data_IF_715638959405
#
_entry.id   IF_715638959405
#
_cell.length_a   1.000
_cell.length_b   1.000
_cell.length_c   1.000
_cell.angle_alpha   90.00
_cell.angle_beta   90.00
_cell.angle_gamma   90.00
#
_symmetry.space_group_name_H-M   'P 1'
#
loop_
_entity.id
_entity.type
_entity.pdbx_description
1 polymer ?
#
# COMPACT_ATOMS: atom_id res chain seq x y z
N UNK A 1 85.25 -5.40 11.44
CA UNK A 1 84.12 -6.18 11.14
C UNK A 1 82.77 -5.13 11.45
N UNK A 2 82.16 -4.86 10.29
CA UNK A 2 80.78 -4.51 10.71
C UNK A 2 79.58 -5.77 9.81
N UNK A 3 78.08 -5.19 10.14
CA UNK A 3 77.13 -6.44 9.78
C UNK A 3 77.06 -7.26 11.11
N UNK A 4 75.68 -7.57 11.45
CA UNK A 4 74.44 -7.35 10.88
C UNK A 4 73.66 -6.90 11.73
N UNK A 5 72.81 -5.63 11.85
CA UNK A 5 71.83 -5.32 11.17
C UNK A 5 70.16 -6.17 11.48
N UNK A 6 69.63 -5.05 12.21
CA UNK A 6 67.98 -4.25 12.73
C UNK A 6 67.45 -5.26 11.41
N UNK A 7 66.03 -6.22 11.87
CA UNK A 7 64.51 -5.57 11.35
C UNK A 7 63.60 -6.67 11.53
N UNK A 8 63.03 -6.63 13.07
CA UNK A 8 61.79 -7.49 13.46
C UNK A 8 60.65 -7.08 13.50
N UNK A 9 60.11 -5.93 13.35
CA UNK A 9 58.47 -5.10 13.89
C UNK A 9 58.05 -5.09 13.18
N UNK A 10 57.94 -5.67 11.60
CA UNK A 10 56.81 -4.52 10.46
C UNK A 10 55.84 -6.21 10.64
N UNK A 11 55.43 -6.87 10.70
CA UNK A 11 54.91 -8.39 10.34
C UNK A 11 53.54 -8.45 11.41
N UNK A 12 53.80 -7.72 12.67
CA UNK A 12 52.66 -8.04 12.99
C UNK A 12 51.57 -7.06 13.01
N UNK A 13 51.74 -5.52 12.62
CA UNK A 13 50.62 -4.64 12.21
C UNK A 13 49.77 -4.80 11.17
N UNK A 14 50.41 -5.45 10.35
CA UNK A 14 49.49 -5.41 8.94
C UNK A 14 48.20 -6.38 9.16
N UNK A 15 48.51 -7.30 9.41
CA UNK A 15 47.25 -8.62 9.76
C UNK A 15 45.59 -7.86 10.50
N UNK A 16 46.21 -7.09 11.44
CA UNK A 16 44.94 -6.42 12.09
C UNK A 16 44.49 -4.96 11.10
N UNK A 17 45.13 -4.15 10.08
CA UNK A 17 44.61 -3.84 9.67
C UNK A 17 43.52 -4.54 8.19
N UNK A 18 44.27 -5.58 7.90
CA UNK A 18 43.65 -5.66 6.34
C UNK A 18 42.22 -6.69 7.58
N UNK A 19 42.06 -7.10 8.37
CA UNK A 19 40.82 -7.52 9.24
C UNK A 19 40.23 -6.51 9.92
N UNK A 20 40.51 -5.24 9.95
CA UNK A 20 39.52 -4.01 10.70
C UNK A 20 39.07 -3.65 8.94
N UNK A 21 39.80 -3.78 7.70
CA UNK A 21 39.15 -2.90 6.38
C UNK A 21 38.47 -4.43 6.31
N UNK A 22 38.10 -5.48 6.34
CA UNK A 22 37.42 -6.76 5.64
C UNK A 22 35.81 -5.92 6.76
N UNK A 23 36.16 -6.00 8.22
CA UNK A 23 35.27 -5.82 8.59
C UNK A 23 34.38 -5.07 8.96
N UNK A 24 34.74 -3.62 8.46
CA UNK A 24 34.23 -2.13 7.90
C UNK A 24 34.06 -2.01 6.34
N UNK A 25 34.58 -2.91 5.14
CA UNK A 25 33.73 -3.42 4.19
C UNK A 25 32.39 -4.67 3.97
N UNK A 26 32.21 -5.32 5.69
CA UNK A 26 31.24 -5.73 5.81
C UNK A 26 30.03 -4.99 6.39
N UNK A 27 30.14 -3.94 7.09
CA UNK A 27 29.43 -3.11 7.73
C UNK A 27 28.86 -2.14 6.52
N UNK A 28 29.73 -2.09 5.51
CA UNK A 28 28.76 -0.93 4.02
C UNK A 28 27.73 -1.96 3.32
N UNK A 29 27.89 -3.46 3.57
CA UNK A 29 27.42 -4.34 2.59
C UNK A 29 25.69 -4.47 3.45
N UNK A 30 25.72 -3.89 4.62
CA UNK A 30 24.72 -3.76 5.14
C UNK A 30 23.67 -2.88 5.77
N UNK A 31 24.24 -1.48 4.65
CA UNK A 31 23.42 -0.23 5.16
C UNK A 31 22.52 0.75 4.29
N UNK A 32 22.62 -0.23 2.66
CA UNK A 32 22.03 0.59 1.99
C UNK A 32 20.87 -0.29 0.61
N UNK A 33 20.43 -1.65 1.24
CA UNK A 33 19.75 -2.35 -0.17
C UNK A 33 18.66 -2.14 0.22
N UNK A 34 18.01 -2.24 1.44
CA UNK A 34 16.91 -1.89 1.49
C UNK A 34 15.82 -0.50 1.55
N UNK A 35 16.54 0.42 1.46
CA UNK A 35 15.79 1.66 1.19
C UNK A 35 15.94 1.52 -0.50
N UNK A 36 16.85 1.57 -1.04
CA UNK A 36 17.30 1.64 -2.45
C UNK A 36 16.00 0.73 -3.36
N UNK A 37 15.66 -0.35 -2.53
CA UNK A 37 14.65 -1.48 -3.27
C UNK A 37 13.32 -0.93 -3.01
N UNK A 38 12.73 -0.37 -1.92
CA UNK A 38 11.74 0.43 -1.76
C UNK A 38 11.36 1.25 -1.85
N UNK A 39 12.58 2.22 -2.57
CA UNK A 39 12.12 3.62 -2.72
C UNK A 39 11.59 3.14 -4.58
N UNK A 40 12.54 2.24 -5.05
CA UNK A 40 11.81 2.11 -6.38
C UNK A 40 10.77 1.02 -6.53
N UNK A 41 10.59 0.46 -5.70
CA UNK A 41 8.87 -0.17 -5.82
C UNK A 41 8.12 0.70 -5.07
N UNK A 42 8.01 1.62 -4.38
CA UNK A 42 7.13 2.90 -4.18
C UNK A 42 7.05 4.10 -5.60
N UNK A 43 8.25 4.07 -6.30
CA UNK A 43 8.46 4.57 -7.40
C UNK A 43 7.04 4.15 -8.75
N UNK A 44 7.33 2.29 -8.43
CA UNK A 44 6.93 1.88 -9.25
C UNK A 44 5.21 1.99 -9.17
N UNK A 45 4.69 1.89 -7.87
CA UNK A 45 3.30 1.81 -6.86
C UNK A 45 2.77 3.06 -7.31
N UNK A 46 3.37 4.38 -7.67
CA UNK A 46 2.82 5.54 -7.61
C UNK A 46 1.97 5.90 -8.69
N UNK A 47 0.71 5.97 -8.37
CA UNK A 47 -0.49 6.19 -9.77
C UNK A 47 -1.65 5.48 -9.98
N UNK A 48 -2.38 5.54 -10.66
CA UNK A 48 -3.78 4.70 -11.03
C UNK A 48 -3.78 3.04 -11.37
N UNK A 49 -4.22 1.92 -10.52
CA UNK A 49 -4.63 0.71 -10.71
C UNK A 49 -5.96 0.57 -10.98
N UNK A 50 -5.93 -0.31 -11.38
CA UNK A 50 -7.19 -0.97 -11.86
C UNK A 50 -7.84 -2.87 -12.10
N UNK A 51 -8.66 -3.20 -11.57
CA UNK A 51 -8.79 -4.60 -11.44
C UNK A 51 -9.09 -5.68 -10.02
N UNK A 52 -9.40 -6.90 -10.26
CA UNK A 52 -9.99 -7.23 -9.01
C UNK A 52 -9.34 -7.11 -7.52
N UNK A 53 -9.72 -6.40 -6.56
CA UNK A 53 -8.70 -6.18 -5.27
C UNK A 53 -9.02 -7.38 -4.53
N UNK A 54 -9.81 -8.95 -4.58
CA UNK A 54 -10.42 -9.50 -3.90
C UNK A 54 -11.78 -8.90 -2.97
N UNK A 55 -12.69 -7.68 -2.72
CA UNK A 55 -13.17 -7.38 -2.53
C UNK A 55 -14.86 -7.90 -2.43
N UNK A 56 -15.15 -8.67 -1.22
CA UNK A 56 -16.46 -8.77 -1.32
C UNK A 56 -17.63 -7.63 -0.26
N UNK A 57 -19.10 -8.25 -0.38
CA UNK A 57 -19.90 -7.07 0.40
C UNK A 57 -20.68 -7.94 0.81
N UNK A 58 -21.53 -7.75 1.72
CA UNK A 58 -22.85 -8.57 2.23
C UNK A 58 -23.83 -7.45 2.74
N UNK A 59 -24.77 -7.62 2.34
CA UNK A 59 -26.09 -6.38 2.26
C UNK A 59 -26.95 -7.68 3.09
N UNK A 60 -27.63 -7.06 3.82
CA UNK A 60 -28.93 -7.53 4.64
C UNK A 60 -29.93 -6.66 4.90
N UNK A 61 -31.10 -7.11 3.97
CA UNK A 61 -32.44 -6.13 3.90
C UNK A 61 -33.62 -5.89 5.02
N UNK A 62 -34.47 -5.28 5.01
CA UNK A 62 -35.07 -5.08 6.27
C UNK A 62 -35.96 -6.31 6.59
N UNK A 63 -35.95 -7.45 5.64
CA UNK A 63 -36.13 -8.94 6.05
C UNK A 63 -35.16 -9.81 6.69
N UNK A 64 -34.16 -9.49 7.05
CA UNK A 64 -32.89 -10.18 6.95
C UNK A 64 -32.40 -10.79 6.65
N UNK A 65 -32.86 -10.77 4.75
CA UNK A 65 -32.20 -11.30 4.06
C UNK A 65 -30.64 -11.24 3.30
N UNK A 66 -30.04 -11.84 3.68
CA UNK A 66 -28.26 -11.74 3.19
C UNK A 66 -27.99 -11.40 1.86
N UNK A 67 -27.04 -10.92 0.82
CA UNK A 67 -27.10 -11.17 0.00
C UNK A 67 -25.35 -10.48 -0.27
N UNK A 68 -24.53 -11.67 -0.87
CA UNK A 68 -22.91 -11.18 -1.21
C UNK A 68 -23.01 -10.90 -2.55
N UNK A 69 -21.83 -10.31 -2.67
CA UNK A 69 -21.59 -9.88 -4.16
C UNK A 69 -20.41 -9.30 -4.27
N UNK A 70 -19.69 -8.98 -4.84
CA UNK A 70 -18.33 -8.82 -5.45
C UNK A 70 -17.80 -7.93 -5.91
N UNK A 71 -16.69 -7.07 -5.32
CA UNK A 71 -16.36 -5.82 -6.52
C UNK A 71 -15.23 -6.68 -7.36
N UNK A 72 -15.61 -6.80 -8.65
CA UNK A 72 -14.56 -7.23 -9.59
C UNK A 72 -14.01 -6.35 -10.47
N UNK A 73 -13.84 -5.02 -10.19
CA UNK A 73 -13.44 -3.55 -10.43
C UNK A 73 -13.18 -2.69 -9.67
N UNK A 74 -11.82 -2.88 -8.77
CA UNK A 74 -11.40 -1.80 -7.96
C UNK A 74 -10.95 -1.31 -8.41
N UNK A 75 -10.73 0.59 -8.01
CA UNK A 75 -9.78 1.61 -8.85
C UNK A 75 -8.84 1.68 -7.35
N UNK A 76 -7.90 1.51 -7.57
CA UNK A 76 -6.83 2.22 -6.40
C UNK A 76 -5.74 3.19 -6.95
N UNK A 77 -5.41 4.33 -6.17
CA UNK A 77 -4.57 5.33 -6.24
C UNK A 77 -3.73 5.48 -5.49
N UNK A 78 -2.33 5.98 -5.89
CA UNK A 78 -1.46 5.75 -4.68
C UNK A 78 -0.57 7.58 -5.30
N UNK A 79 -0.68 8.54 -4.18
CA UNK A 79 0.20 9.70 -4.53
C UNK A 79 0.94 9.69 -3.44
N UNK A 80 1.90 9.66 -3.78
CA UNK A 80 3.40 10.07 -2.78
C UNK A 80 3.13 11.53 -1.96
N UNK A 81 3.72 11.24 -0.99
CA UNK A 81 3.85 12.59 -0.07
C UNK A 81 4.83 13.41 -0.71
N UNK A 82 6.12 13.14 -1.03
CA UNK A 82 6.98 13.79 -2.06
C UNK A 82 7.68 12.87 -2.74
N UNK A 83 8.85 13.11 -3.73
CA UNK A 83 9.67 12.43 -4.81
C UNK A 83 10.62 11.54 -3.62
N UNK A 84 9.90 10.53 -4.39
CA UNK A 84 10.72 8.98 -3.76
C UNK A 84 10.32 9.17 -2.26
N UNK A 85 9.48 9.40 -1.84
CA UNK A 85 8.21 9.24 -0.81
C UNK A 85 8.30 7.63 -0.38
N UNK A 86 8.51 6.81 0.07
CA UNK A 86 8.34 5.67 1.20
C UNK A 86 6.84 5.50 1.60
N UNK A 87 6.09 6.58 1.44
CA UNK A 87 4.76 6.55 1.82
C UNK A 87 3.92 7.68 1.23
N UNK A 88 2.75 7.63 1.50
CA UNK A 88 1.70 8.79 0.97
C UNK A 88 0.38 8.45 0.59
N UNK A 89 -0.58 8.81 0.49
CA UNK A 89 -2.22 8.70 0.47
C UNK A 89 -2.67 7.99 -0.51
N UNK A 90 -3.63 7.37 -0.51
CA UNK A 90 -4.66 6.84 -1.35
C UNK A 90 -5.79 6.74 -1.44
N UNK A 91 -6.98 5.99 -2.40
CA UNK A 91 -7.96 6.06 -2.24
C UNK A 91 -8.17 5.01 -3.07
N UNK A 92 -9.44 3.71 -2.59
CA UNK A 92 -9.84 2.89 -3.55
C UNK A 92 -11.50 3.22 -3.70
N UNK A 93 -11.94 2.54 -4.87
CA UNK A 93 -12.87 2.70 -5.64
C UNK A 93 -13.54 1.47 -5.86
N UNK A 94 -14.37 0.62 -5.24
CA UNK A 94 -15.19 -0.56 -5.74
C UNK A 94 -16.50 -0.40 -6.22
N UNK A 95 -16.68 -1.07 -7.56
CA UNK A 95 -17.58 -0.86 -8.12
C UNK A 95 -17.73 -2.73 -8.01
N UNK A 96 -19.36 -2.95 -8.13
CA UNK A 96 -19.89 -4.10 -8.28
C UNK A 96 -21.29 -3.62 -8.96
N UNK A 97 -22.06 -4.90 -9.57
CA UNK A 97 -23.00 -4.92 -10.34
C UNK A 97 -24.70 -5.40 -9.43
N UNK A 98 -24.35 -5.43 -8.28
CA UNK A 98 -25.47 -5.62 -7.54
C UNK A 98 -25.09 -4.93 -6.37
N UNK A 99 -25.82 -4.08 -5.78
CA UNK A 99 -25.78 -3.53 -4.80
C UNK A 99 -26.45 -2.26 -3.81
N UNK A 100 -26.74 -1.91 -2.36
CA UNK A 100 -27.69 -0.49 -2.32
C UNK A 100 -26.84 0.57 -2.55
N UNK A 101 -25.65 0.57 -3.46
CA UNK A 101 -24.68 2.02 -3.52
C UNK A 101 -24.09 1.64 -5.04
N UNK A 102 -23.55 2.24 -5.98
CA UNK A 102 -23.16 2.70 -6.98
C UNK A 102 -21.84 2.06 -6.96
N UNK A 103 -21.11 2.48 -5.93
CA UNK A 103 -19.82 1.98 -5.58
C UNK A 103 -19.57 2.12 -3.66
N UNK A 104 -18.50 1.56 -3.45
CA UNK A 104 -17.83 2.08 -2.54
C UNK A 104 -16.81 2.77 -2.50
N UNK A 105 -16.18 3.72 -1.73
CA UNK A 105 -15.32 4.65 -1.77
C UNK A 105 -14.54 4.96 -0.05
N UNK A 106 -12.75 4.75 -0.80
CA UNK A 106 -12.23 4.59 0.79
C UNK A 106 -11.39 5.35 0.57
N UNK A 107 -10.82 6.07 1.28
CA UNK A 107 -9.30 6.60 1.95
C UNK A 107 -8.23 5.96 2.67
N UNK A 108 -7.35 5.89 2.47
CA UNK A 108 -6.15 4.95 3.42
C UNK A 108 -5.09 6.18 3.11
N UNK A 109 -3.72 5.50 3.89
CA UNK A 109 -2.65 5.84 4.46
C UNK A 109 -1.85 4.57 3.43
N UNK A 110 -0.78 4.82 2.72
CA UNK A 110 0.12 3.68 2.41
C UNK A 110 1.44 3.45 2.51
N UNK A 111 2.20 3.08 2.68
CA UNK A 111 3.47 2.79 3.41
C UNK A 111 4.39 1.28 2.38
N UNK A 112 5.89 1.56 1.80
CA UNK A 112 6.61 0.42 1.39
C UNK A 112 7.70 0.57 2.99
N UNK A 113 7.52 -0.34 3.17
CA UNK A 113 9.20 -1.33 3.91
C UNK A 113 9.19 -2.37 4.23
N UNK A 114 10.47 -3.02 4.04
CA UNK A 114 10.95 -3.68 3.94
C UNK A 114 10.47 -4.77 2.89
N UNK A 115 10.36 -4.73 1.88
CA UNK A 115 9.40 -5.21 0.68
C UNK A 115 8.13 -5.74 0.84
N UNK A 116 7.56 -4.83 1.62
CA UNK A 116 6.28 -4.97 2.10
C UNK A 116 5.33 -3.63 1.72
N UNK A 117 4.34 -3.38 1.05
CA UNK A 117 3.13 -2.70 1.31
C UNK A 117 1.93 -2.45 2.48
N UNK A 118 1.96 -1.83 2.64
CA UNK A 118 1.05 -1.32 4.02
C UNK A 118 -0.03 -0.61 4.00
N UNK A 119 -1.57 -0.66 3.83
CA UNK A 119 -2.49 0.38 3.92
C UNK A 119 -3.32 0.07 4.51
N UNK A 120 -3.67 1.99 5.12
CA UNK A 120 -4.06 1.49 6.41
C UNK A 120 -5.32 2.51 6.18
N UNK A 121 -6.45 2.31 6.61
CA UNK A 121 -7.97 2.60 5.47
C UNK A 121 -8.03 4.02 7.51
N UNK A 122 -8.43 4.92 6.62
CA UNK A 122 -8.82 6.10 7.91
C UNK A 122 -9.89 5.83 8.62
N UNK A 123 -10.98 5.46 7.85
CA UNK A 123 -12.17 5.12 8.87
C UNK A 123 -12.60 3.69 8.87
N UNK A 124 -11.50 2.85 8.18
CA UNK A 124 -12.11 1.36 8.77
C UNK A 124 -10.97 0.09 8.28
N UNK A 125 -10.62 0.39 9.85
CA UNK A 125 -9.20 -0.71 9.61
C UNK A 125 -9.70 -2.17 9.85
N UNK A 126 -10.55 -2.60 9.62
CA UNK A 126 -10.84 -4.02 9.27
C UNK A 126 -10.34 -4.09 7.86
N UNK A 127 -10.15 -2.98 6.96
CA UNK A 127 -9.61 -3.33 5.50
C UNK A 127 -7.92 -2.77 5.71
N UNK A 128 -7.41 -2.42 6.77
CA UNK A 128 -5.73 -2.61 6.77
C UNK A 128 -5.19 -4.07 6.46
N UNK A 129 -4.56 -3.67 5.68
CA UNK A 129 -3.82 -4.93 4.60
C UNK A 129 -1.87 -4.55 4.52
N UNK A 130 -1.44 -5.54 4.83
CA UNK A 130 -0.24 -5.87 3.94
C UNK A 130 -0.24 -6.82 3.10
N UNK A 131 0.10 -6.10 2.14
CA UNK A 131 0.80 -6.59 0.34
C UNK A 131 2.20 -7.32 0.66
N UNK A 132 2.13 -8.34 0.28
CA UNK A 132 3.42 -9.40 0.35
C UNK A 132 3.91 -10.02 -0.91
N UNK A 133 4.41 -10.48 -1.03
CA UNK A 133 5.26 -11.23 -2.38
C UNK A 133 4.64 -10.39 -3.94
N UNK A 134 4.66 -9.21 -3.90
CA UNK A 134 4.48 -8.43 -4.94
C UNK A 134 5.06 -8.14 -6.15
N UNK A 135 4.62 -7.81 -7.31
CA UNK A 135 5.35 -7.67 -8.53
C UNK A 135 4.71 -7.11 -9.33
N UNK A 136 5.32 -5.47 -9.57
CA UNK A 136 5.18 -4.74 -10.35
C UNK A 136 5.50 -4.49 -11.67
N UNK A 137 5.09 -4.07 -12.58
CA UNK A 137 5.90 -3.94 -13.91
C UNK A 137 4.78 -2.59 -14.43
N UNK A 138 5.31 -2.34 -15.55
CA UNK A 138 4.83 -0.88 -15.93
C UNK A 138 3.51 -0.93 -16.39
N UNK A 139 2.66 -2.36 -16.66
CA UNK A 139 1.47 -2.58 -16.81
C UNK A 139 0.91 -2.69 -15.85
N UNK A 140 1.50 -3.93 -15.11
CA UNK A 140 0.26 -4.73 -13.99
C UNK A 140 1.07 -4.30 -12.45
N UNK A 141 0.17 -4.83 -11.77
CA UNK A 141 0.59 -5.38 -10.24
C UNK A 141 -0.40 -5.93 -9.37
N UNK A 142 0.84 -6.92 -9.45
CA UNK A 142 0.13 -7.96 -8.57
C UNK A 142 0.89 -8.65 -6.96
N UNK A 143 -0.29 -9.33 -5.98
CA UNK A 143 0.46 -9.63 -4.76
C UNK A 143 -0.45 -10.18 -4.31
N UNK A 144 -0.26 -11.01 -2.89
CA UNK A 144 -1.10 -11.10 -1.98
C UNK A 144 -1.08 -11.01 -0.72
N UNK A 145 -2.26 -10.67 0.14
CA UNK A 145 -2.74 -10.29 1.10
C UNK A 145 -2.09 -11.54 2.24
N UNK A 146 -1.47 -10.61 2.87
CA UNK A 146 -0.52 -11.46 3.79
C UNK A 146 -1.65 -12.04 4.70
N UNK A 147 -2.70 -11.60 5.14
CA UNK A 147 -3.85 -12.03 6.22
C UNK A 147 -4.25 -12.98 5.10
N UNK A 148 -4.74 -13.07 4.38
CA UNK A 148 -5.84 -14.35 3.76
C UNK A 148 -5.22 -15.24 3.03
N UNK A 149 -3.58 -14.65 2.36
CA UNK A 149 -3.06 -15.61 0.96
C UNK A 149 -3.44 -15.54 -0.05
N UNK A 150 -4.67 -14.36 -0.41
CA UNK A 150 -5.47 -14.45 -1.67
C UNK A 150 -4.92 -13.63 -2.39
N UNK A 151 -4.44 -13.94 -4.19
CA UNK A 151 -3.80 -12.78 -4.77
C UNK A 151 -4.75 -11.98 -5.69
N UNK A 152 -4.17 -10.84 -5.87
CA UNK A 152 -4.74 -10.21 -7.16
C UNK A 152 -3.92 -9.93 -7.85
N UNK A 153 -4.88 -9.43 -8.85
CA UNK A 153 -4.05 -8.50 -10.00
C UNK A 153 -4.46 -7.52 -10.23
N UNK A 154 -3.80 -6.20 -10.46
CA UNK A 154 -4.62 -4.82 -11.20
C UNK A 154 -3.72 -4.87 -12.42
N UNK A 155 -4.40 -3.69 -13.68
CA UNK A 155 -3.66 -3.39 -14.52
C UNK A 155 -3.29 -1.42 -14.15
N UNK A 156 -1.91 -1.01 -14.78
CA UNK A 156 -2.28 0.16 -14.98
C UNK A 156 -3.23 1.04 -15.50
N UNK A 157 -3.33 2.06 -14.93
CA UNK A 157 -3.90 3.04 -15.80
C UNK A 157 -3.37 4.25 -16.03
N UNK A 158 -2.95 5.03 -15.10
CA UNK A 158 -1.67 5.99 -15.27
C UNK A 158 -1.11 5.65 -14.27
N UNK A 159 0.33 6.88 -14.85
CA UNK A 159 1.40 6.74 -13.78
C UNK A 159 1.61 8.54 -13.60
N UNK A 160 2.07 8.49 -12.21
CA UNK A 160 2.16 9.75 -11.49
C UNK A 160 3.74 9.94 -11.31
N UNK A 161 4.96 9.33 -11.54
CA UNK A 161 6.30 9.65 -11.75
C UNK A 161 6.95 9.91 -13.14
N UNK A 162 6.49 11.08 -13.15
CA UNK A 162 6.99 11.99 -14.31
C UNK A 162 7.57 13.17 -13.65
N UNK A 163 8.94 13.52 -13.60
CA UNK A 163 9.03 14.81 -12.77
C UNK A 163 10.72 15.31 -14.04
N UNK A 164 9.76 15.10 -15.37
CA UNK A 164 10.96 16.38 -16.21
C UNK A 164 10.52 17.83 -15.95
N UNK A 165 11.07 18.57 -15.93
CA UNK A 165 11.34 20.13 -15.71
C UNK A 165 10.38 20.93 -16.86
N UNK A 166 8.75 21.03 -16.11
CA UNK A 166 8.21 22.11 -16.58
C UNK A 166 7.15 22.12 -15.73
N UNK A 167 6.79 23.04 -14.55
CA UNK A 167 6.38 24.15 -14.43
C UNK A 167 4.97 24.46 -16.15
N UNK A 168 4.15 23.79 -16.02
CA UNK A 168 2.72 23.95 -16.72
C UNK A 168 2.03 23.31 -15.51
N UNK A 169 1.32 23.21 -14.56
CA UNK A 169 0.76 22.81 -13.28
C UNK A 169 -0.62 23.52 -13.89
N UNK A 170 -0.93 22.94 -15.19
CA UNK A 170 -2.36 23.36 -15.16
C UNK A 170 -2.81 22.34 -16.21
N UNK A 171 -2.65 20.83 -15.94
CA UNK A 171 -3.11 19.97 -15.90
C UNK A 171 -2.84 18.69 -14.79
N UNK A 172 -3.29 18.91 -13.52
CA UNK A 172 -3.67 18.12 -12.44
C UNK A 172 -5.03 17.87 -13.01
N UNK A 173 -5.19 16.86 -13.60
CA UNK A 173 -6.38 15.94 -13.50
C UNK A 173 -6.28 15.11 -13.03
N UNK A 174 -5.92 15.32 -11.59
CA UNK A 174 -6.39 14.33 -10.46
C UNK A 174 -8.16 14.23 -10.59
N UNK A 175 -8.43 13.64 -10.72
CA UNK A 175 -9.90 12.39 -10.66
C UNK A 175 -10.44 12.52 -9.22
N UNK A 176 -8.97 12.98 -8.04
CA UNK A 176 -9.45 13.84 -7.04
C UNK A 176 -10.71 14.68 -6.80
N UNK A 177 -10.54 15.54 -8.03
CA UNK A 177 -11.38 17.11 -7.48
C UNK A 177 -12.84 16.29 -7.94
N UNK A 178 -13.05 15.45 -8.12
CA UNK A 178 -14.30 14.60 -8.61
C UNK A 178 -14.74 13.95 -6.88
N UNK A 179 -14.00 13.25 -6.02
CA UNK A 179 -14.17 12.83 -5.04
C UNK A 179 -14.40 13.25 -3.77
N UNK A 180 -13.66 14.31 -3.34
CA UNK A 180 -13.85 15.61 -2.49
C UNK A 180 -15.41 15.71 -1.64
N UNK A 181 -16.29 15.74 -2.79
CA UNK A 181 -17.16 16.23 -2.83
C UNK A 181 -18.50 15.13 -2.23
N UNK A 182 -17.92 13.87 -2.75
CA UNK A 182 -19.08 12.81 -1.98
C UNK A 182 -19.51 12.44 -1.15
N UNK A 183 -20.98 12.80 -0.40
CA UNK A 183 -21.31 12.05 1.13
C UNK A 183 -21.44 10.84 1.25
N UNK A 184 -21.11 9.88 0.27
CA UNK A 184 -21.53 8.38 0.34
C UNK A 184 -20.33 7.90 1.33
N UNK A 185 -20.08 7.78 2.16
CA UNK A 185 -19.78 6.94 3.40
C UNK A 185 -21.08 5.95 3.74
N UNK A 186 -20.81 4.72 3.77
CA UNK A 186 -21.83 3.74 4.03
C UNK A 186 -21.40 3.75 5.52
N UNK A 187 -22.01 4.13 6.32
CA UNK A 187 -21.27 4.05 8.05
C UNK A 187 -21.67 2.32 8.06
N UNK A 188 -20.28 2.10 8.74
CA UNK A 188 -20.38 0.91 9.62
C UNK A 188 -21.06 0.55 10.44
N UNK A 189 -21.66 -0.35 10.35
CA UNK A 189 -22.79 -0.40 12.01
C UNK A 189 -21.79 -1.72 12.53
N UNK A 190 -21.20 -1.30 13.42
CA UNK A 190 -20.56 -2.08 14.34
C UNK A 190 -21.56 -3.26 14.76
N UNK A 191 -21.86 -4.59 14.62
CA UNK A 191 -23.16 -5.17 15.97
C UNK A 191 -22.45 -5.44 16.93
N UNK A 192 -22.32 -4.39 17.73
CA UNK A 192 -21.57 -4.42 19.47
C UNK A 192 -23.45 -4.77 19.79
N UNK A 193 -24.16 -6.12 20.58
CA UNK A 193 -25.00 -6.12 21.42
C UNK A 193 -25.39 -5.47 22.18
N UNK A 194 -25.93 -4.32 22.35
CA UNK A 194 -26.18 -3.57 23.12
C UNK A 194 -27.76 -2.85 22.94
N UNK A 195 -28.99 -2.93 24.12
CA UNK A 195 -29.53 -2.89 23.48
C UNK A 195 -30.02 -1.08 23.90
N UNK A 196 -30.40 -0.20 22.92
CA UNK A 196 -31.13 1.26 23.70
C UNK A 196 -31.88 1.52 22.19
N UNK A 197 -33.24 1.46 23.09
CA UNK A 197 -34.17 2.06 22.28
C UNK A 197 -34.65 3.46 21.94
N UNK A 198 -35.47 3.66 21.00
CA UNK A 198 -36.14 5.16 20.58
C UNK A 198 -35.24 6.05 19.67
N UNK A 199 -35.40 5.50 18.53
CA UNK A 199 -36.03 6.64 17.30
C UNK A 199 -36.24 6.32 16.04
N UNK A 200 -37.41 6.28 15.62
CA UNK A 200 -37.91 5.62 14.47
C UNK A 200 -37.20 6.52 13.10
N UNK A 201 -37.29 5.64 12.19
CA UNK A 201 -37.25 5.40 10.26
C UNK A 201 -35.70 5.35 10.30
N UNK A 202 -35.10 4.51 10.94
CA UNK A 202 -33.94 4.36 9.81
C UNK A 202 -34.08 2.73 9.39
N UNK A 203 -34.40 2.91 7.98
CA UNK A 203 -34.51 1.41 6.96
C UNK A 203 -33.16 0.80 6.99
N UNK A 204 -32.73 0.25 8.22
CA UNK A 204 -31.47 -0.08 8.56
C UNK A 204 -30.46 -1.00 7.78
N UNK A 205 -30.52 -0.71 6.81
CA UNK A 205 -29.63 -1.92 5.38
C UNK A 205 -27.78 -2.04 6.59
N UNK A 206 -27.63 -3.35 6.77
CA UNK A 206 -26.34 -3.01 7.24
C UNK A 206 -25.30 -3.62 6.47
N UNK A 207 -24.38 -3.09 5.89
CA UNK A 207 -23.56 -3.49 4.59
C UNK A 207 -22.38 -4.03 5.28
N UNK A 208 -21.56 -5.12 5.37
CA UNK A 208 -20.07 -5.58 5.64
C UNK A 208 -19.58 -6.05 4.42
N UNK A 209 -18.43 -5.94 4.95
CA UNK A 209 -17.45 -6.13 3.83
C UNK A 209 -15.86 -6.89 3.80
N UNK A 210 -15.52 -7.72 2.80
CA UNK A 210 -13.79 -7.86 3.31
C UNK A 210 -13.24 -8.19 2.18
N UNK A 211 -12.07 -8.84 2.52
CA UNK A 211 -10.97 -9.26 1.29
C UNK A 211 -11.43 -10.95 1.19
N UNK A 212 -11.40 -11.34 0.33
CA UNK A 212 -11.57 -13.05 0.03
C UNK A 212 -10.52 -13.33 0.57
#
# INVERSE_FOLDING_TARGET
MKHAMLHTEGKFKGHYFLIAIILMMSAFAFTSCVDIEDTNQSMALSGEWRGDFGMYYTYVDGRGRHYTFDSYDTRLTFIPAYAHALHGRGTQVDYYEYGPYEYQYYKFSWSVNNGNIYLTYDYDHELDTRISNYRMTNDYFSGTFASSGTSFRLCKIADYYNWTPYVNIYGYDSRDYWYDNYPYYAPYSRSNGEESQDSTDATGYVLSRGRK
#
